data_IF_566084366091
#
_entry.id   IF_566084366091
#
_cell.length_a   1.000
_cell.length_b   1.000
_cell.length_c   1.000
_cell.angle_alpha   90.00
_cell.angle_beta   90.00
_cell.angle_gamma   90.00
#
_symmetry.space_group_name_H-M   'P 1'
#
loop_
_entity.id
_entity.type
_entity.pdbx_description
1 polymer ?
#
# COMPACT_ATOMS: atom_id res chain seq x y z
N UNK A 1 2.29 -14.83 4.89
CA UNK A 1 1.41 -15.13 6.36
C UNK A 1 0.54 -13.19 6.01
N UNK A 2 -0.64 -13.78 4.97
CA UNK A 2 -1.40 -11.99 4.76
C UNK A 2 -1.92 -11.14 6.07
N UNK A 3 -2.68 -12.08 6.57
CA UNK A 3 -3.89 -12.13 8.24
C UNK A 3 -3.04 -10.94 8.90
N UNK A 4 -4.06 -9.98 9.13
CA UNK A 4 -3.86 -8.74 9.60
C UNK A 4 -4.18 -8.78 11.18
N UNK A 5 -3.73 -8.05 12.31
CA UNK A 5 -4.01 -7.99 13.48
C UNK A 5 -3.62 -8.71 14.70
N UNK A 6 -3.87 -9.01 15.60
CA UNK A 6 -3.32 -10.40 16.27
C UNK A 6 -2.37 -9.70 17.40
N UNK A 7 -1.37 -10.03 17.93
CA UNK A 7 -0.25 -9.90 18.57
C UNK A 7 1.31 -10.00 17.86
N UNK A 8 1.63 -8.77 16.69
CA UNK A 8 2.67 -8.88 16.00
C UNK A 8 3.87 -9.01 16.67
N UNK A 9 4.35 -8.61 17.98
CA UNK A 9 5.31 -8.73 18.59
C UNK A 9 5.64 -10.09 18.78
N UNK A 10 4.57 -10.79 19.19
CA UNK A 10 4.51 -12.10 19.50
C UNK A 10 4.57 -13.27 18.34
N UNK A 11 4.08 -13.05 17.34
CA UNK A 11 3.99 -13.73 15.77
C UNK A 11 5.22 -13.29 15.50
N UNK A 12 6.31 -12.21 15.36
CA UNK A 12 7.32 -12.15 14.91
C UNK A 12 8.43 -12.61 15.84
N UNK A 13 8.14 -12.65 17.06
CA UNK A 13 9.19 -13.67 17.76
C UNK A 13 9.20 -15.05 17.95
N UNK A 14 7.92 -15.64 17.96
CA UNK A 14 7.35 -16.92 17.20
C UNK A 14 8.09 -17.57 15.66
N UNK A 15 8.05 -16.79 14.57
CA UNK A 15 8.38 -17.11 13.70
C UNK A 15 10.24 -17.27 13.82
N UNK A 16 10.88 -16.28 14.35
CA UNK A 16 12.29 -15.94 14.35
C UNK A 16 12.57 -16.99 15.08
N UNK A 17 12.13 -17.57 16.13
CA UNK A 17 12.60 -18.67 16.93
C UNK A 17 12.60 -20.08 16.55
N UNK A 18 11.42 -20.26 15.52
CA UNK A 18 11.05 -21.24 15.13
C UNK A 18 12.22 -21.88 14.00
N UNK A 19 13.08 -21.08 13.64
CA UNK A 19 13.51 -20.96 12.44
C UNK A 19 13.07 -21.16 11.20
N UNK A 20 12.26 -20.81 10.77
CA UNK A 20 11.55 -20.98 9.56
C UNK A 20 11.53 -20.16 8.67
N UNK A 21 10.94 -20.45 6.95
CA UNK A 21 11.40 -19.51 6.28
C UNK A 21 10.25 -19.03 6.05
N UNK A 22 9.73 -17.48 5.98
CA UNK A 22 8.60 -16.93 6.22
C UNK A 22 8.83 -15.53 5.55
N UNK A 23 7.36 -15.24 4.57
CA UNK A 23 6.74 -13.63 4.51
C UNK A 23 5.84 -13.19 5.16
N UNK A 24 6.02 -12.78 6.09
CA UNK A 24 4.95 -11.80 7.08
C UNK A 24 4.40 -10.40 6.02
N UNK A 25 3.65 -10.29 5.94
CA UNK A 25 2.72 -8.88 5.12
C UNK A 25 1.91 -8.44 5.35
N UNK A 26 1.14 -7.36 6.11
CA UNK A 26 -0.23 -6.65 6.55
C UNK A 26 -0.71 -6.48 5.38
N UNK A 27 0.01 -6.01 4.45
CA UNK A 27 -0.15 -5.33 2.79
C UNK A 27 -0.02 -5.99 1.89
N UNK A 28 -0.33 -7.38 1.26
CA UNK A 28 -0.16 -8.05 0.11
C UNK A 28 -0.12 -6.82 -1.34
N UNK A 29 -1.11 -6.29 -1.58
CA UNK A 29 -0.75 -5.77 -2.64
C UNK A 29 0.52 -4.78 -2.92
N UNK A 30 1.36 -5.53 -3.76
CA UNK A 30 2.36 -5.35 -3.92
C UNK A 30 2.95 -3.82 -4.60
N UNK A 31 1.90 -3.36 -5.76
CA UNK A 31 2.39 -2.15 -6.19
C UNK A 31 1.91 -0.96 -5.36
N UNK A 32 1.02 -1.28 -4.47
CA UNK A 32 0.07 -0.51 -3.39
C UNK A 32 2.09 -0.04 -2.51
N UNK A 33 2.50 -1.22 -2.15
CA UNK A 33 3.03 -1.14 -0.83
C UNK A 33 4.48 -0.43 -1.93
N UNK A 34 4.67 -0.63 -3.09
CA UNK A 34 5.88 0.04 -3.62
C UNK A 34 6.00 1.38 -4.25
N UNK A 35 4.30 1.96 -4.12
CA UNK A 35 4.41 3.31 -4.22
C UNK A 35 3.96 3.72 -2.40
N UNK A 36 3.62 3.23 -1.14
CA UNK A 36 4.00 3.75 0.13
C UNK A 36 5.44 3.84 0.30
N UNK A 37 6.00 2.97 -0.45
CA UNK A 37 7.81 3.23 -0.07
C UNK A 37 8.08 4.27 -0.78
N UNK A 38 8.08 4.45 -2.59
CA UNK A 38 8.21 5.17 -3.16
C UNK A 38 8.38 6.80 -2.47
N UNK A 39 6.87 6.83 -1.58
CA UNK A 39 6.51 8.29 -0.94
C UNK A 39 7.06 8.55 -0.08
N UNK A 40 7.70 7.53 1.00
CA UNK A 40 8.76 7.17 2.31
C UNK A 40 9.99 7.86 1.76
N UNK A 41 10.29 7.12 0.83
CA UNK A 41 12.11 7.29 0.35
C UNK A 41 11.52 9.10 0.06
N UNK A 42 11.15 9.42 -0.72
CA UNK A 42 10.81 10.93 -0.88
C UNK A 42 10.52 11.85 -0.15
N UNK A 43 10.36 11.30 1.14
CA UNK A 43 10.14 12.27 2.19
C UNK A 43 11.26 12.49 3.34
N UNK A 44 11.88 11.02 3.39
CA UNK A 44 13.43 11.17 3.61
C UNK A 44 14.50 11.81 3.19
N UNK A 45 14.65 11.64 1.57
CA UNK A 45 15.29 12.52 0.90
C UNK A 45 15.37 13.56 0.39
N UNK A 46 14.23 13.53 0.51
CA UNK A 46 13.87 15.54 0.17
C UNK A 46 12.66 16.47 1.54
N UNK A 47 13.44 16.46 2.69
CA UNK A 47 12.51 16.88 3.70
C UNK A 47 12.37 18.17 3.20
N UNK A 48 10.67 18.65 3.66
CA UNK A 48 10.43 19.79 3.61
C UNK A 48 10.14 20.27 1.82
N UNK A 49 10.47 19.74 0.78
CA UNK A 49 10.14 20.01 -0.40
C UNK A 49 8.74 20.18 -0.93
N UNK A 50 7.33 19.96 0.13
CA UNK A 50 6.20 20.54 -0.34
C UNK A 50 5.56 21.15 1.09
N UNK A 51 6.72 22.02 1.66
CA UNK A 51 6.57 23.25 2.74
C UNK A 51 5.92 24.19 1.93
N UNK A 52 4.52 24.49 3.02
CA UNK A 52 3.47 24.89 2.44
C UNK A 52 2.56 24.45 1.78
N UNK A 53 2.47 23.24 1.42
CA UNK A 53 1.45 22.91 0.48
C UNK A 53 0.50 21.75 1.78
N UNK A 54 -0.23 20.59 1.03
CA UNK A 54 -1.40 20.33 2.18
C UNK A 54 -1.18 18.81 2.27
N UNK A 55 -0.45 18.11 2.86
CA UNK A 55 -0.37 16.30 3.47
C UNK A 55 0.83 16.56 4.29
N UNK A 56 0.49 15.74 5.61
CA UNK A 56 1.89 15.20 6.17
C UNK A 56 3.35 14.73 5.84
N UNK A 57 3.09 13.82 5.59
CA UNK A 57 4.92 13.23 4.89
C UNK A 57 5.59 13.76 4.05
N UNK A 58 4.91 14.54 3.44
CA UNK A 58 6.10 15.34 2.93
C UNK A 58 6.39 16.81 3.00
N UNK A 59 6.62 17.26 4.50
CA UNK A 59 6.98 18.41 5.25
C UNK A 59 5.46 19.37 5.35
N UNK A 60 4.53 18.71 5.46
CA UNK A 60 2.68 19.29 5.47
C UNK A 60 2.32 19.35 7.19
N UNK A 61 1.90 20.39 7.19
CA UNK A 61 0.59 20.56 8.21
C UNK A 61 -0.69 19.96 7.75
N UNK A 62 -1.06 18.67 8.45
CA UNK A 62 -2.04 17.53 8.16
C UNK A 62 -2.72 16.94 8.93
N UNK A 63 -3.71 17.03 9.78
CA UNK A 63 -4.31 15.96 10.80
C UNK A 63 -5.21 15.28 10.12
N UNK A 64 -5.10 13.81 10.59
CA UNK A 64 -6.09 12.57 10.60
C UNK A 64 -7.31 13.05 10.79
N UNK A 65 -7.95 13.51 11.15
CA UNK A 65 -9.26 13.92 11.33
C UNK A 65 -9.71 14.79 9.99
N UNK A 66 -8.86 15.59 9.11
CA UNK A 66 -9.06 15.78 7.70
C UNK A 66 -9.23 14.67 6.73
N UNK A 67 -9.04 13.45 6.69
CA UNK A 67 -9.42 12.57 5.97
C UNK A 67 -10.72 12.32 5.45
N UNK A 68 -11.13 13.02 4.60
CA UNK A 68 -12.37 12.75 4.17
C UNK A 68 -13.06 11.54 3.82
N UNK A 69 -13.62 10.35 4.69
CA UNK A 69 -14.13 8.98 4.18
C UNK A 69 -15.25 9.10 3.38
N UNK A 70 -15.38 8.46 2.39
CA UNK A 70 -16.55 8.77 1.19
C UNK A 70 -17.39 6.91 2.00
N UNK A 71 -18.47 7.39 2.44
CA UNK A 71 -19.04 6.13 2.81
C UNK A 71 -20.45 5.41 2.61
N UNK A 72 -21.22 6.53 1.97
CA UNK A 72 -22.31 6.48 1.13
C UNK A 72 -22.70 5.77 -0.20
N UNK A 73 -22.43 4.61 -0.17
CA UNK A 73 -22.58 3.91 -1.49
C UNK A 73 -22.50 4.58 -2.98
N UNK A 74 -23.84 5.62 -2.76
CA UNK A 74 -24.46 6.85 -4.50
C UNK A 74 -23.48 7.49 -4.60
N UNK A 75 -22.83 8.08 -3.10
CA UNK A 75 -21.37 8.96 -3.46
C UNK A 75 -20.20 8.00 -3.90
N UNK A 76 -19.77 6.85 -3.58
CA UNK A 76 -18.41 5.70 -3.90
C UNK A 76 -18.88 5.65 -5.88
N UNK A 77 -20.10 5.48 -6.08
CA UNK A 77 -20.48 5.08 -7.74
C UNK A 77 -19.79 6.54 -8.10
N UNK A 78 -20.70 8.13 -7.93
CA UNK A 78 -21.20 8.96 -8.87
C UNK A 78 -19.80 9.95 -8.33
N UNK A 79 -19.29 9.83 -7.38
CA UNK A 79 -17.50 10.76 -7.09
C UNK A 79 -16.23 10.63 -7.09
N UNK A 80 -16.58 9.49 -6.95
CA UNK A 80 -15.55 8.06 -6.63
C UNK A 80 -14.76 7.05 -7.72
N UNK A 81 -16.12 6.96 -8.75
CA UNK A 81 -16.00 6.19 -9.13
C UNK A 81 -15.88 4.40 -9.06
N UNK A 82 -16.17 4.30 -8.02
CA UNK A 82 -16.36 2.80 -7.84
C UNK A 82 -17.55 2.04 -8.53
N UNK A 83 -16.92 1.15 -9.07
CA UNK A 83 -18.14 -0.03 -10.04
C UNK A 83 -18.96 -0.34 -9.00
N UNK A 84 -20.23 -0.27 -9.13
CA UNK A 84 -21.20 -0.89 -8.27
C UNK A 84 -20.96 -2.19 -8.05
N UNK A 85 -20.50 -3.35 -8.98
CA UNK A 85 -20.33 -4.61 -8.67
C UNK A 85 -18.87 -4.61 -7.17
N UNK A 86 -18.16 -3.59 -7.08
CA UNK A 86 -16.90 -3.50 -5.89
C UNK A 86 -17.92 -2.65 -4.78
N UNK A 87 -18.75 -2.44 -4.37
CA UNK A 87 -19.02 -1.98 -3.21
C UNK A 87 -18.66 -2.07 -2.34
N UNK A 88 -18.84 -3.61 -2.14
CA UNK A 88 -18.64 -4.21 -1.06
C UNK A 88 -17.00 -4.48 -0.81
N UNK A 89 -16.06 -4.05 -1.72
CA UNK A 89 -14.67 -4.69 -1.61
C UNK A 89 -13.79 -4.20 -2.78
N UNK A 90 -13.55 -2.71 -1.88
CA UNK A 90 -13.08 -1.88 -2.75
C UNK A 90 -11.82 -1.20 -1.99
N UNK A 91 -10.59 -0.48 -2.61
CA UNK A 91 -10.03 0.49 -1.77
C UNK A 91 -9.80 1.82 -2.53
N UNK A 92 -10.16 2.64 -3.04
CA UNK A 92 -9.95 3.69 -3.32
C UNK A 92 -9.61 5.27 -2.59
N UNK A 93 -8.35 5.71 -2.77
CA UNK A 93 -7.56 6.52 -2.21
C UNK A 93 -6.89 7.79 -3.24
N UNK A 94 -7.04 8.93 -3.05
CA UNK A 94 -7.20 10.16 -3.89
C UNK A 94 -6.43 11.45 -2.87
N UNK A 95 -4.82 11.56 -3.02
CA UNK A 95 -4.40 12.63 -2.06
C UNK A 95 -3.50 13.64 -3.16
N UNK A 96 -4.45 15.07 -2.83
CA UNK A 96 -4.68 15.92 -3.35
C UNK A 96 -3.72 16.94 -2.48
N UNK A 97 -2.57 17.53 -3.25
CA UNK A 97 -2.13 18.77 -2.84
C UNK A 97 -1.91 19.91 -3.60
N UNK A 98 -2.36 20.80 -2.93
CA UNK A 98 -2.46 22.56 -3.73
C UNK A 98 -1.31 23.09 -3.22
N UNK A 99 -0.70 24.00 -4.14
CA UNK A 99 0.30 25.11 -3.48
C UNK A 99 -0.53 26.50 -2.94
N UNK A 100 0.11 27.31 -2.25
CA UNK A 100 -0.36 28.20 -1.46
C UNK A 100 -1.08 29.38 -2.32
N UNK A 101 -0.70 29.54 -3.82
CA UNK A 101 -0.81 30.38 -4.64
C UNK A 101 -1.94 29.71 -5.47
N UNK A 102 -2.38 28.31 -5.39
CA UNK A 102 -3.32 27.46 -6.16
C UNK A 102 -2.65 27.06 -7.56
N UNK A 103 -1.74 27.68 -7.96
CA UNK A 103 -1.47 27.34 -9.39
C UNK A 103 -0.34 25.92 -9.63
N UNK A 104 -0.01 25.38 -8.49
CA UNK A 104 -0.02 24.11 -8.59
C UNK A 104 -1.10 23.17 -7.84
N UNK A 105 -0.59 21.81 -8.42
CA UNK A 105 -1.40 20.97 -8.26
C UNK A 105 -1.13 19.44 -8.60
N UNK A 106 -0.52 18.72 -8.07
CA UNK A 106 -0.74 17.42 -7.59
C UNK A 106 -1.42 16.18 -7.28
N UNK A 107 -1.60 15.28 -7.92
CA UNK A 107 -2.67 14.11 -7.15
C UNK A 107 -2.03 12.91 -7.43
N UNK A 108 -2.60 11.87 -6.68
CA UNK A 108 -1.88 10.64 -6.59
C UNK A 108 -3.20 9.45 -6.47
N UNK A 109 -3.27 8.65 -7.07
CA UNK A 109 -4.59 8.19 -7.10
C UNK A 109 -4.12 6.65 -6.98
N UNK A 110 -4.52 5.47 -6.30
CA UNK A 110 -4.85 4.05 -6.53
C UNK A 110 -6.04 3.56 -5.99
N UNK A 111 -6.69 2.66 -6.66
CA UNK A 111 -7.85 2.12 -6.62
C UNK A 111 -7.81 0.77 -6.82
N UNK A 112 -8.46 0.01 -6.12
CA UNK A 112 -8.51 -1.52 -6.31
C UNK A 112 -9.80 -1.77 -5.93
N UNK A 113 -10.35 -2.73 -7.29
CA UNK A 113 -11.09 -3.46 -7.12
C UNK A 113 -11.53 -5.06 -6.51
N UNK A 114 -12.19 -5.48 -5.82
CA UNK A 114 -12.30 -6.48 -5.31
C UNK A 114 -10.89 -6.97 -4.67
N UNK A 115 -9.97 -8.33 -4.84
CA UNK A 115 -8.83 -8.72 -3.94
C UNK A 115 -7.99 -10.12 -5.04
N UNK A 116 -8.04 -9.08 -6.12
CA UNK A 116 -6.75 -9.58 -7.18
C UNK A 116 -5.49 -9.42 -6.77
N UNK A 117 -5.23 -8.58 -6.81
CA UNK A 117 -4.10 -7.50 -6.37
C UNK A 117 -3.18 -8.10 -5.32
N UNK A 118 -4.47 -8.94 -4.12
CA UNK A 118 -3.39 -9.67 -2.58
C UNK A 118 -3.39 -11.12 -2.70
N UNK A 119 -3.79 -11.39 -4.11
CA UNK A 119 -3.94 -12.65 -4.53
C UNK A 119 -2.64 -12.97 -5.20
N UNK A 120 -2.36 -11.98 -6.56
CA UNK A 120 -1.37 -12.24 -7.01
C UNK A 120 -0.22 -11.79 -6.43
N UNK A 121 -0.22 -10.92 -5.73
CA UNK A 121 0.83 -10.67 -4.85
C UNK A 121 1.10 -11.68 -3.29
N UNK A 122 0.19 -12.55 -3.27
CA UNK A 122 0.35 -13.76 -2.22
C UNK A 122 1.08 -14.68 -3.03
N UNK A 123 1.08 -14.64 -4.84
CA UNK A 123 1.80 -15.68 -5.11
C UNK A 123 3.27 -15.84 -5.99
N UNK A 124 3.40 -14.18 -5.91
CA UNK A 124 4.56 -13.48 -6.05
C UNK A 124 5.45 -13.96 -4.68
N UNK A 125 5.10 -13.97 -3.37
CA UNK A 125 5.48 -13.64 -2.62
C UNK A 125 5.93 -15.21 -2.16
N UNK A 126 4.90 -16.26 -2.61
CA UNK A 126 5.27 -17.44 -2.14
C UNK A 126 6.58 -17.95 -3.42
N UNK A 127 6.33 -17.34 -4.74
CA UNK A 127 7.16 -17.98 -5.73
C UNK A 127 8.88 -17.15 -4.97
N UNK A 128 8.90 -15.93 -4.40
CA UNK A 128 9.85 -15.61 -3.95
C UNK A 128 10.77 -16.54 -2.47
N UNK A 129 9.63 -16.86 -1.66
CA UNK A 129 9.93 -17.62 -0.60
C UNK A 129 10.81 -19.22 -1.25
N UNK A 130 10.05 -19.53 -2.14
CA UNK A 130 10.60 -20.91 -2.79
C UNK A 130 11.64 -20.86 -2.96
N UNK A 131 12.30 -19.30 -3.97
CA UNK A 131 13.65 -19.04 -4.68
C UNK A 131 14.77 -19.32 -3.11
N UNK A 132 13.93 -18.37 -2.44
CA UNK A 132 15.13 -18.30 -0.71
C UNK A 132 14.99 -19.62 -0.42
N UNK A 133 13.90 -21.01 -0.11
CA UNK A 133 14.35 -21.95 0.06
C UNK A 133 15.08 -23.16 -0.54
N UNK A 134 15.28 -22.88 -1.97
CA UNK A 134 16.11 -23.70 -2.46
C UNK A 134 16.73 -22.73 -4.11
N UNK A 135 18.03 -22.26 -3.59
CA UNK A 135 18.88 -21.76 -4.39
C UNK A 135 18.94 -22.52 -5.71
N UNK A 136 18.20 -23.72 -5.69
CA UNK A 136 19.16 -24.92 -6.49
C UNK A 136 17.97 -24.91 -8.02
N UNK A 137 16.71 -24.16 -7.77
CA UNK A 137 15.80 -23.88 -8.81
C UNK A 137 16.15 -22.86 -10.02
N UNK A 138 16.85 -22.01 -9.42
CA UNK A 138 17.24 -20.66 -10.81
C UNK A 138 17.93 -20.64 -11.66
N UNK A 139 18.62 -22.40 -11.79
CA UNK A 139 19.27 -22.40 -13.17
C UNK A 139 18.61 -23.34 -13.88
N UNK A 140 17.48 -23.63 -13.70
CA UNK A 140 17.10 -24.90 -14.95
C UNK A 140 15.91 -23.94 -15.59
N UNK A 141 15.57 -23.00 -15.35
CA UNK A 141 14.01 -22.50 -15.64
C UNK A 141 14.25 -20.91 -16.35
N UNK A 142 15.34 -20.87 -16.58
CA UNK A 142 15.76 -19.28 -17.67
C UNK A 142 15.98 -19.99 -19.46
N UNK A 143 15.28 -21.05 -19.94
CA UNK A 143 15.41 -21.19 -20.98
C UNK A 143 14.25 -20.45 -21.54
#
# INVERSE_FOLDING_TARGET
MGTTGGDRELLYKTVKESNVYAVISPQMGKQVVAFIAAMEIMSEQFPGAFSGYSLQKLGVSFDMDQIKMIRDPKRQVDKVGVPEEHLEGHAFHLYHLTSPDETVSFEFQHNVCGRSVYAEGSIDAAIFLAKRCSPRLTREYMI
#
